data_IF_623086557223
#
_entry.id   IF_623086557223
#
_cell.length_a   1.000
_cell.length_b   1.000
_cell.length_c   1.000
_cell.angle_alpha   90.00
_cell.angle_beta   90.00
_cell.angle_gamma   90.00
#
_symmetry.space_group_name_H-M   'P 1'
#
loop_
_entity.id
_entity.type
_entity.pdbx_description
1 polymer ?
#
# COMPACT_ATOMS: atom_id res chain seq x y z
N UNK A 1 -43.86 35.73 -10.27
CA UNK A 1 -43.93 34.58 -10.98
C UNK A 1 -43.71 34.72 -12.53
N UNK A 2 -42.71 33.60 -12.28
CA UNK A 2 -42.32 33.27 -13.75
C UNK A 2 -43.30 32.16 -14.65
N UNK A 3 -43.41 32.79 -16.02
CA UNK A 3 -44.61 32.64 -16.77
C UNK A 3 -44.11 31.19 -17.78
N UNK A 4 -42.60 31.58 -17.49
CA UNK A 4 -42.04 29.87 -18.00
C UNK A 4 -41.56 29.22 -17.23
N UNK A 5 -41.66 27.87 -17.76
CA UNK A 5 -41.24 26.04 -16.76
C UNK A 5 -39.94 26.34 -16.75
N UNK A 6 -39.19 26.20 -17.67
CA UNK A 6 -37.44 26.72 -17.06
C UNK A 6 -37.16 28.22 -18.33
N UNK A 7 -35.55 28.04 -17.90
CA UNK A 7 -35.03 29.27 -19.00
C UNK A 7 -34.66 28.69 -20.39
N UNK A 8 -34.44 27.70 -20.59
CA UNK A 8 -34.57 27.11 -22.14
C UNK A 8 -35.91 27.25 -23.02
N UNK A 9 -36.61 27.27 -22.13
CA UNK A 9 -38.16 27.64 -22.43
C UNK A 9 -38.11 28.84 -22.91
N UNK A 10 -37.91 29.60 -21.66
CA UNK A 10 -37.92 31.08 -22.10
C UNK A 10 -37.10 32.18 -23.48
N UNK A 11 -35.61 31.17 -23.05
CA UNK A 11 -34.90 31.50 -24.20
C UNK A 11 -35.83 30.95 -26.05
N UNK A 12 -36.04 30.55 -25.23
CA UNK A 12 -36.78 29.94 -27.32
C UNK A 12 -38.00 30.67 -27.32
N UNK A 13 -38.94 30.49 -26.21
CA UNK A 13 -40.21 31.60 -26.85
C UNK A 13 -39.47 33.52 -27.06
N UNK A 14 -38.26 33.72 -26.71
CA UNK A 14 -37.77 34.91 -26.97
C UNK A 14 -37.00 34.88 -28.61
N UNK A 15 -36.63 33.68 -28.68
CA UNK A 15 -35.71 33.45 -30.14
C UNK A 15 -36.90 33.68 -31.54
N UNK A 16 -38.21 32.93 -30.85
CA UNK A 16 -39.10 33.00 -31.71
C UNK A 16 -39.66 34.17 -31.91
N UNK A 17 -40.62 35.36 -30.63
CA UNK A 17 -40.68 36.60 -30.97
C UNK A 17 -40.06 37.13 -31.68
N UNK A 18 -38.38 37.34 -31.58
CA UNK A 18 -37.58 38.30 -32.20
C UNK A 18 -37.69 38.01 -33.37
N UNK A 19 -37.35 36.64 -33.93
CA UNK A 19 -38.19 36.01 -35.22
C UNK A 19 -39.07 37.07 -36.08
N UNK A 20 -40.22 36.63 -35.36
CA UNK A 20 -41.35 37.04 -35.85
C UNK A 20 -41.53 38.40 -36.09
N UNK A 21 -41.01 39.17 -34.86
CA UNK A 21 -40.95 40.95 -35.16
C UNK A 21 -40.30 41.55 -36.47
N UNK A 22 -38.98 40.24 -36.40
CA UNK A 22 -38.24 41.20 -37.70
C UNK A 22 -38.39 40.90 -38.77
N UNK A 23 -39.72 39.82 -39.14
CA UNK A 23 -40.06 39.64 -40.69
C UNK A 23 -41.52 40.95 -40.25
N UNK A 24 -42.13 41.24 -39.35
CA UNK A 24 -43.27 41.78 -39.43
C UNK A 24 -43.02 43.62 -39.47
N UNK A 25 -41.98 43.97 -39.06
CA UNK A 25 -41.57 45.10 -38.43
C UNK A 25 -40.14 45.57 -39.18
N UNK A 26 -40.49 46.02 -40.64
CA UNK A 26 -39.20 46.76 -41.65
C UNK A 26 -38.06 47.83 -40.49
N UNK A 27 -37.05 47.18 -40.79
CA UNK A 27 -35.96 47.84 -39.84
C UNK A 27 -35.88 47.12 -38.31
N UNK A 28 -36.29 46.19 -38.01
CA UNK A 28 -36.27 45.21 -37.15
C UNK A 28 -35.23 44.29 -36.93
N UNK A 29 -33.80 45.02 -37.24
CA UNK A 29 -32.54 43.69 -36.87
C UNK A 29 -33.11 42.59 -36.24
N UNK A 30 -32.62 41.32 -36.49
CA UNK A 30 -32.35 40.46 -35.46
C UNK A 30 -31.36 40.64 -34.80
N UNK A 31 -31.93 40.66 -33.26
CA UNK A 31 -31.27 41.09 -32.40
C UNK A 31 -30.55 39.74 -32.37
N UNK A 32 -29.16 39.30 -32.38
CA UNK A 32 -28.28 38.01 -32.56
C UNK A 32 -27.60 37.91 -31.30
N UNK A 33 -27.72 37.98 -30.20
CA UNK A 33 -27.30 38.01 -28.84
C UNK A 33 -26.19 37.34 -28.65
N UNK A 34 -25.45 36.70 -29.64
CA UNK A 34 -24.03 35.83 -29.38
C UNK A 34 -23.21 36.37 -30.44
N UNK A 35 -22.60 36.83 -29.96
CA UNK A 35 -20.88 36.79 -30.89
C UNK A 35 -20.44 35.37 -30.91
N UNK A 36 -20.47 34.56 -29.82
CA UNK A 36 -20.08 33.10 -29.67
C UNK A 36 -20.22 31.94 -31.16
N UNK A 37 -21.48 32.37 -31.56
CA UNK A 37 -22.06 31.68 -32.92
C UNK A 37 -21.13 31.65 -34.35
N UNK A 38 -20.47 32.37 -34.22
CA UNK A 38 -19.50 32.15 -35.77
C UNK A 38 -18.85 31.29 -35.41
N UNK A 39 -18.03 30.28 -34.42
CA UNK A 39 -17.37 29.13 -34.97
C UNK A 39 -18.49 27.96 -34.52
N UNK A 40 -19.53 27.94 -34.58
CA UNK A 40 -21.08 26.94 -34.46
C UNK A 40 -21.80 26.53 -35.57
N UNK A 41 -21.66 27.70 -36.42
CA UNK A 41 -21.91 27.48 -37.79
C UNK A 41 -21.63 26.20 -38.43
N UNK A 42 -21.08 25.71 -38.38
CA UNK A 42 -20.38 24.47 -39.52
C UNK A 42 -21.40 23.48 -39.37
N UNK A 43 -22.54 23.00 -38.26
CA UNK A 43 -23.76 22.11 -37.92
C UNK A 43 -24.32 22.32 -37.78
N UNK A 44 -25.14 23.52 -38.33
CA UNK A 44 -26.49 24.07 -38.27
C UNK A 44 -27.66 22.41 -39.28
N UNK A 45 -27.65 21.99 -38.29
CA UNK A 45 -28.38 20.37 -39.16
C UNK A 45 -30.35 21.04 -39.63
N UNK A 46 -30.23 20.87 -40.97
CA UNK A 46 -31.38 21.21 -41.26
C UNK A 46 -32.83 20.77 -40.90
N UNK A 47 -33.70 21.19 -40.66
CA UNK A 47 -34.79 20.50 -39.51
C UNK A 47 -35.44 19.59 -40.21
N UNK A 48 -35.44 19.15 -41.90
CA UNK A 48 -35.57 18.33 -42.23
C UNK A 48 -34.57 17.03 -42.07
N UNK A 49 -33.23 17.47 -41.76
CA UNK A 49 -32.12 16.48 -41.25
C UNK A 49 -32.14 16.65 -40.51
N UNK A 50 -33.06 17.08 -38.83
CA UNK A 50 -33.43 16.44 -37.56
C UNK A 50 -34.20 15.68 -37.59
N UNK A 51 -35.48 15.86 -38.39
CA UNK A 51 -36.96 15.22 -38.36
C UNK A 51 -36.12 13.55 -38.64
N UNK A 52 -35.39 13.67 -40.21
CA UNK A 52 -34.40 12.70 -40.53
C UNK A 52 -34.05 11.53 -39.66
N UNK A 53 -33.12 12.43 -38.90
CA UNK A 53 -32.36 11.84 -37.76
C UNK A 53 -33.12 11.08 -36.95
N UNK A 54 -33.74 11.81 -36.21
CA UNK A 54 -35.02 11.26 -35.44
C UNK A 54 -35.85 10.05 -35.87
N UNK A 55 -35.58 10.02 -37.30
CA UNK A 55 -37.31 8.68 -37.49
C UNK A 55 -36.07 7.57 -38.03
N UNK A 56 -34.92 8.33 -38.65
CA UNK A 56 -33.91 7.20 -38.37
C UNK A 56 -32.61 6.37 -37.54
N UNK A 57 -33.32 7.52 -36.33
CA UNK A 57 -32.94 6.77 -35.17
C UNK A 57 -33.51 5.33 -34.65
N UNK A 58 -33.36 4.59 -35.22
CA UNK A 58 -33.33 3.47 -34.61
C UNK A 58 -33.67 3.31 -33.29
N UNK A 59 -34.79 3.28 -32.45
CA UNK A 59 -34.96 2.59 -31.06
C UNK A 59 -34.06 1.64 -31.10
N UNK A 60 -33.20 1.92 -29.61
CA UNK A 60 -31.79 1.23 -29.26
C UNK A 60 -32.60 0.24 -29.18
N UNK A 61 -32.15 -0.96 -29.75
CA UNK A 61 -32.42 -2.28 -29.28
C UNK A 61 -32.19 -2.75 -28.21
N UNK A 62 -33.19 -3.62 -27.57
CA UNK A 62 -33.19 -3.80 -26.10
C UNK A 62 -31.90 -3.92 -25.37
N UNK A 63 -31.62 -4.74 -26.01
CA UNK A 63 -29.43 -4.77 -25.79
C UNK A 63 -28.69 -3.74 -25.74
N UNK A 64 -28.65 -2.80 -26.23
CA UNK A 64 -28.35 -1.38 -26.48
C UNK A 64 -28.78 -0.88 -25.63
N UNK A 65 -29.60 -0.89 -25.18
CA UNK A 65 -30.43 -0.20 -24.16
C UNK A 65 -30.02 -0.52 -22.35
N UNK A 66 -29.72 -1.94 -22.55
CA UNK A 66 -29.61 -2.24 -21.31
C UNK A 66 -27.97 -2.33 -20.81
N UNK A 67 -27.29 -2.27 -22.06
CA UNK A 67 -25.59 -1.50 -21.82
C UNK A 67 -25.48 -0.06 -21.76
N UNK A 68 -26.52 0.65 -22.37
CA UNK A 68 -26.17 1.67 -21.99
C UNK A 68 -26.63 2.13 -20.66
N UNK A 69 -27.63 1.55 -19.88
CA UNK A 69 -27.99 1.66 -18.65
C UNK A 69 -27.25 1.08 -17.60
N UNK A 70 -26.41 -0.19 -17.84
CA UNK A 70 -24.89 -0.65 -17.05
C UNK A 70 -24.16 0.41 -16.93
N UNK A 71 -23.89 1.02 -18.37
CA UNK A 71 -22.83 2.16 -17.92
C UNK A 71 -22.81 3.68 -17.34
N UNK A 72 -24.49 3.76 -17.33
CA UNK A 72 -24.74 4.93 -16.89
C UNK A 72 -24.62 4.39 -15.13
N UNK A 73 -25.41 3.08 -14.68
CA UNK A 73 -25.07 2.79 -13.17
C UNK A 73 -23.88 2.79 -12.82
N UNK A 74 -22.87 2.30 -13.82
CA UNK A 74 -21.18 2.45 -13.23
C UNK A 74 -20.73 3.89 -12.60
N UNK A 75 -21.02 4.54 -13.89
CA UNK A 75 -20.83 6.39 -13.99
C UNK A 75 -21.27 6.66 -12.66
N UNK A 76 -22.70 6.37 -12.14
CA UNK A 76 -23.27 6.99 -10.97
C UNK A 76 -22.52 6.62 -10.00
N UNK A 77 -22.18 5.08 -9.67
CA UNK A 77 -21.41 4.52 -8.66
C UNK A 77 -19.88 5.02 -8.65
N UNK A 78 -19.43 5.58 -9.86
CA UNK A 78 -18.30 5.92 -9.74
C UNK A 78 -18.07 7.64 -8.87
N UNK A 79 -19.12 8.11 -9.66
CA UNK A 79 -19.01 9.83 -8.91
C UNK A 79 -19.04 9.49 -7.41
N UNK A 80 -20.48 8.61 -7.49
CA UNK A 80 -20.98 8.48 -5.92
C UNK A 80 -19.35 8.26 -5.10
N UNK A 81 -18.46 7.07 -5.39
CA UNK A 81 -17.16 6.76 -4.84
C UNK A 81 -16.41 7.78 -4.62
N UNK A 82 -16.20 8.81 -5.65
CA UNK A 82 -15.46 9.76 -5.50
C UNK A 82 -16.08 11.16 -4.87
N UNK A 83 -17.05 10.94 -4.61
CA UNK A 83 -18.20 12.49 -3.76
C UNK A 83 -17.59 11.60 -1.89
N UNK A 84 -17.64 10.28 -1.85
CA UNK A 84 -17.61 9.82 -0.69
C UNK A 84 -16.01 9.78 0.13
N UNK A 85 -15.42 9.75 -1.23
CA UNK A 85 -13.71 9.99 -0.77
C UNK A 85 -13.48 11.43 -0.29
N UNK A 86 -13.86 12.18 -1.42
CA UNK A 86 -13.64 13.39 -1.16
C UNK A 86 -14.38 13.99 0.27
N UNK A 87 -15.93 14.20 0.69
CA UNK A 87 -16.37 14.13 1.27
C UNK A 87 -15.65 13.49 3.17
N UNK A 88 -15.16 12.10 3.47
CA UNK A 88 -14.47 11.56 4.29
C UNK A 88 -13.06 12.41 4.53
N UNK A 89 -12.08 12.86 2.71
CA UNK A 89 -11.05 13.28 3.35
C UNK A 89 -11.16 14.63 3.76
N UNK A 90 -12.57 15.66 3.25
CA UNK A 90 -12.81 16.87 3.97
C UNK A 90 -13.30 16.51 5.64
N UNK A 91 -14.12 15.60 6.08
CA UNK A 91 -14.27 15.25 7.25
C UNK A 91 -13.09 15.16 7.98
N UNK A 92 -11.97 14.38 7.64
CA UNK A 92 -10.55 14.39 8.23
C UNK A 92 -9.79 15.24 8.53
N UNK A 93 -9.68 16.16 7.53
CA UNK A 93 -8.92 17.48 7.49
C UNK A 93 -9.89 18.18 8.40
N UNK A 94 -10.86 18.52 8.70
CA UNK A 94 -11.65 19.46 9.59
C UNK A 94 -11.75 18.77 10.61
N UNK A 95 -11.73 17.42 11.41
CA UNK A 95 -11.51 16.62 12.66
C UNK A 95 -9.63 16.81 12.72
N UNK A 96 -8.70 17.03 12.26
CA UNK A 96 -7.69 17.32 12.28
C UNK A 96 -7.43 18.85 13.11
N UNK A 97 -7.94 19.88 12.51
CA UNK A 97 -8.00 21.05 12.41
C UNK A 97 -8.34 21.23 13.89
N UNK A 98 -9.40 21.08 14.27
CA UNK A 98 -10.36 20.61 15.64
C UNK A 98 -9.25 20.51 16.45
N UNK A 99 -8.70 18.65 16.57
CA UNK A 99 -8.21 18.10 17.22
C UNK A 99 -6.80 19.14 17.68
N UNK A 100 -6.40 19.76 16.54
CA UNK A 100 -5.11 20.09 16.84
C UNK A 100 -5.24 21.94 17.68
N UNK A 101 -6.02 22.63 17.29
CA UNK A 101 -6.86 23.58 18.32
C UNK A 101 -6.86 23.71 19.66
N UNK A 102 -7.61 22.44 19.54
CA UNK A 102 -7.85 21.49 20.80
C UNK A 102 -6.27 21.36 22.00
N UNK A 103 -5.45 20.73 21.09
CA UNK A 103 -4.40 20.27 21.33
C UNK A 103 -3.76 21.54 21.76
N UNK A 104 -3.59 22.67 21.10
CA UNK A 104 -2.93 23.96 21.48
C UNK A 104 -3.64 24.44 22.70
N UNK A 105 -4.68 24.79 22.66
CA UNK A 105 -5.35 24.82 23.80
C UNK A 105 -4.88 24.48 25.06
N UNK A 106 -5.12 22.91 25.40
CA UNK A 106 -4.67 22.65 26.45
C UNK A 106 -6.23 21.54 26.67
N UNK A 107 -7.20 22.08 26.00
CA UNK A 107 -8.48 21.43 26.35
C UNK A 107 -9.27 20.19 25.26
N UNK A 108 -8.15 19.21 26.04
CA UNK A 108 -8.42 17.61 24.94
C UNK A 108 -9.37 16.66 25.30
N UNK A 109 -10.54 16.53 24.65
CA UNK A 109 -11.54 15.80 24.41
C UNK A 109 -11.31 13.88 24.75
N UNK A 110 -12.26 13.24 25.75
CA UNK A 110 -12.05 12.09 25.75
C UNK A 110 -12.30 11.42 24.73
N UNK A 111 -13.01 11.65 23.53
CA UNK A 111 -13.65 11.02 22.40
C UNK A 111 -11.59 11.81 21.16
N UNK A 112 -11.60 12.52 21.49
CA UNK A 112 -10.43 12.90 20.76
C UNK A 112 -8.76 12.59 21.41
N UNK A 113 -8.99 12.11 22.54
CA UNK A 113 -7.74 11.51 22.63
C UNK A 113 -7.70 9.77 22.45
N UNK A 114 -8.47 8.86 22.52
CA UNK A 114 -9.20 7.82 22.41
C UNK A 114 -8.96 7.44 20.71
N UNK A 115 -9.55 8.69 19.82
CA UNK A 115 -9.35 8.84 18.81
C UNK A 115 -8.13 8.50 18.01
N UNK A 116 -7.09 9.36 18.48
CA UNK A 116 -5.10 9.41 18.59
C UNK A 116 -4.68 8.40 19.33
N UNK A 117 -5.29 7.58 20.30
CA UNK A 117 -4.60 6.26 20.92
C UNK A 117 -4.64 5.70 19.54
N UNK A 118 -5.63 5.22 19.03
CA UNK A 118 -6.43 4.39 18.36
C UNK A 118 -5.44 4.87 16.60
N UNK A 119 -5.22 5.60 16.34
CA UNK A 119 -4.51 6.51 15.41
C UNK A 119 -2.76 5.93 15.74
N UNK A 120 -2.42 6.38 16.73
CA UNK A 120 -1.28 5.95 17.20
C UNK A 120 -0.54 4.30 16.92
N UNK A 121 -2.03 3.42 17.50
CA UNK A 121 -1.87 1.73 17.64
C UNK A 121 -1.51 1.43 16.04
N UNK A 122 -2.68 1.95 15.13
CA UNK A 122 -2.37 2.00 13.91
C UNK A 122 -1.25 1.89 13.37
N UNK A 123 -0.74 3.63 13.58
CA UNK A 123 0.43 3.93 12.74
C UNK A 123 1.57 2.95 13.26
N UNK A 124 2.07 2.61 14.99
CA UNK A 124 2.95 2.00 15.25
C UNK A 124 3.11 0.63 14.76
N UNK A 125 1.72 -0.05 14.77
CA UNK A 125 1.91 -1.40 14.25
C UNK A 125 1.71 -1.35 12.11
N UNK A 126 1.99 -0.42 11.75
CA UNK A 126 2.27 -0.32 10.55
C UNK A 126 3.57 -0.15 10.41
N UNK A 127 4.47 0.84 11.36
CA UNK A 127 5.81 0.91 11.03
C UNK A 127 6.57 -0.68 11.64
N UNK A 128 6.27 -0.99 12.88
CA UNK A 128 6.14 -2.48 13.27
C UNK A 128 6.54 -3.54 12.44
N UNK A 129 5.22 -3.43 11.94
CA UNK A 129 5.01 -4.33 10.46
C UNK A 129 6.04 -4.40 9.49
N UNK A 130 7.23 -3.65 9.44
CA UNK A 130 8.11 -3.34 8.78
C UNK A 130 9.53 -4.00 9.02
N UNK A 131 9.34 -3.66 10.84
CA UNK A 131 10.12 -4.25 11.33
C UNK A 131 10.59 -5.73 11.14
N UNK A 132 11.68 -6.32 10.78
CA UNK A 132 11.35 -7.82 10.38
C UNK A 132 11.78 -8.69 11.99
N UNK A 133 11.03 -10.15 11.93
CA UNK A 133 11.03 -11.21 12.68
C UNK A 133 12.20 -11.41 12.36
N UNK A 134 13.31 -11.21 11.42
CA UNK A 134 14.63 -11.89 11.56
C UNK A 134 16.12 -10.92 12.15
N UNK A 135 15.29 -9.64 12.57
CA UNK A 135 15.96 -8.86 13.80
C UNK A 135 17.21 -9.61 14.19
N UNK A 136 16.66 -10.57 15.21
CA UNK A 136 17.66 -11.78 15.73
C UNK A 136 18.71 -12.19 15.60
N UNK A 137 18.67 -12.82 14.00
CA UNK A 137 19.43 -13.19 13.31
C UNK A 137 20.71 -12.45 12.74
N UNK A 138 19.73 -11.25 12.16
CA UNK A 138 20.50 -10.15 11.55
C UNK A 138 21.39 -9.48 12.67
N UNK A 139 20.85 -9.45 14.45
CA UNK A 139 21.78 -9.41 15.82
C UNK A 139 22.67 -10.38 15.83
N UNK A 140 22.37 -11.12 15.23
CA UNK A 140 23.72 -12.47 15.71
C UNK A 140 24.69 -12.13 14.85
N UNK A 141 24.12 -11.99 13.38
CA UNK A 141 25.30 -11.92 12.57
C UNK A 141 26.27 -10.72 12.72
N UNK A 142 25.42 -9.77 12.98
CA UNK A 142 26.23 -8.53 13.19
C UNK A 142 27.11 -8.08 14.25
N UNK A 143 26.59 -8.89 15.24
CA UNK A 143 27.81 -9.14 16.53
C UNK A 143 28.73 -10.11 16.21
N UNK A 144 28.48 -11.44 15.09
CA UNK A 144 28.95 -12.04 15.08
C UNK A 144 30.55 -11.67 13.75
N UNK A 145 30.04 -10.47 12.97
CA UNK A 145 30.95 -9.74 12.58
C UNK A 145 31.95 -8.67 12.99
N UNK A 146 31.32 -8.00 14.39
CA UNK A 146 31.42 -7.05 14.60
C UNK A 146 32.52 -7.62 15.85
N UNK A 147 32.49 -9.41 16.24
CA UNK A 147 33.33 -9.89 17.19
C UNK A 147 34.59 -10.28 16.16
N UNK A 148 34.43 -10.55 14.87
CA UNK A 148 35.77 -11.02 14.29
C UNK A 148 36.49 -9.86 13.67
N UNK A 149 35.76 -8.41 13.35
CA UNK A 149 36.42 -7.13 13.35
C UNK A 149 37.41 -6.40 14.61
N UNK A 150 36.88 -7.20 15.76
CA UNK A 150 37.09 -6.70 16.97
C UNK A 150 38.87 -8.10 17.74
N UNK A 151 38.28 -9.45 17.09
CA UNK A 151 39.19 -10.62 17.23
C UNK A 151 40.12 -10.91 16.56
N UNK A 152 39.52 -10.29 15.21
CA UNK A 152 41.09 -10.25 14.66
C UNK A 152 42.76 -9.74 14.63
N UNK A 153 42.73 -9.20 15.70
CA UNK A 153 43.99 -8.51 16.60
C UNK A 153 44.07 -9.33 17.85
N UNK A 154 45.16 -10.23 17.85
CA UNK A 154 45.91 -11.29 18.55
C UNK A 154 44.95 -11.81 20.20
N UNK A 155 45.24 -13.02 19.99
CA UNK A 155 45.31 -13.46 20.82
C UNK A 155 44.81 -15.06 21.28
N UNK A 156 43.48 -15.56 20.70
CA UNK A 156 43.23 -16.68 20.54
C UNK A 156 43.94 -17.96 19.77
N UNK A 157 44.62 -17.93 18.91
CA UNK A 157 45.41 -18.97 18.33
C UNK A 157 46.41 -19.15 19.21
N UNK A 158 46.92 -18.57 20.09
CA UNK A 158 48.60 -18.94 20.91
C UNK A 158 47.89 -20.19 21.90
N UNK A 159 46.89 -19.36 22.55
CA UNK A 159 46.33 -20.46 23.95
C UNK A 159 45.69 -22.21 23.43
N UNK A 160 45.62 -22.00 22.11
CA UNK A 160 45.06 -23.71 22.18
C UNK A 160 46.15 -24.51 21.54
N UNK A 161 46.84 -24.30 21.35
CA UNK A 161 48.47 -24.74 20.70
C UNK A 161 48.71 -25.39 22.17
N UNK A 162 49.07 -24.35 23.13
CA UNK A 162 49.74 -24.93 24.64
C UNK A 162 48.22 -26.33 25.18
N UNK A 163 47.33 -25.75 24.97
CA UNK A 163 46.12 -26.85 25.60
C UNK A 163 46.31 -28.25 24.73
N UNK A 164 46.47 -28.25 23.95
CA UNK A 164 46.44 -29.55 22.98
C UNK A 164 48.12 -30.34 22.90
N UNK A 165 48.79 -29.53 23.66
CA UNK A 165 50.24 -30.27 24.14
C UNK A 165 49.83 -30.86 25.25
N UNK A 166 49.15 -30.24 26.05
CA UNK A 166 48.94 -30.66 27.65
C UNK A 166 47.64 -32.02 27.61
N UNK A 167 47.06 -31.85 26.27
CA UNK A 167 45.34 -32.94 26.37
C UNK A 167 46.09 -34.04 26.10
N UNK A 168 47.42 -33.70 25.17
CA UNK A 168 48.04 -35.23 24.50
C UNK A 168 49.24 -35.82 25.42
N UNK A 169 49.85 -35.22 26.31
CA UNK A 169 50.53 -35.93 27.57
C UNK A 169 50.04 -36.41 28.64
N UNK A 170 48.89 -35.65 29.01
CA UNK A 170 47.73 -36.32 29.72
C UNK A 170 47.25 -37.45 29.66
N UNK A 171 46.55 -37.52 27.98
CA UNK A 171 46.10 -39.07 27.79
C UNK A 171 47.09 -40.29 27.59
N UNK A 172 48.40 -39.32 27.14
CA UNK A 172 49.74 -40.78 27.14
C UNK A 172 49.77 -41.26 28.40
N UNK A 173 49.90 -40.31 29.77
CA UNK A 173 50.35 -40.44 30.90
C UNK A 173 48.69 -41.38 31.30
N UNK A 174 47.77 -41.24 31.08
CA UNK A 174 46.43 -42.18 31.39
C UNK A 174 45.89 -43.22 31.00
N UNK A 175 47.62 -43.71 29.66
CA UNK A 175 46.96 -44.95 29.12
C UNK A 175 46.13 -44.91 27.64
N UNK A 176 45.47 -43.90 27.64
CA UNK A 176 44.23 -43.68 26.54
C UNK A 176 44.59 -43.32 25.21
N UNK A 177 45.75 -43.36 25.10
CA UNK A 177 46.36 -43.31 23.27
C UNK A 177 47.55 -44.04 24.00
N UNK A 178 48.05 -44.92 22.90
CA UNK A 178 48.49 -45.90 22.35
C UNK A 178 49.64 -45.03 21.95
N UNK A 179 51.49 -44.84 22.45
CA UNK A 179 52.39 -44.82 21.59
C UNK A 179 52.91 -45.83 20.30
N UNK A 180 53.09 -45.21 19.24
CA UNK A 180 53.38 -46.13 18.04
C UNK A 180 54.35 -46.76 18.43
N UNK A 181 54.52 -47.60 18.05
CA UNK A 181 55.73 -48.97 18.74
C UNK A 181 56.25 -49.23 20.04
N UNK A 182 55.56 -48.81 21.30
CA UNK A 182 55.89 -49.37 22.52
C UNK A 182 54.81 -50.29 23.05
N UNK A 183 53.62 -50.52 22.11
CA UNK A 183 52.89 -51.75 22.57
C UNK A 183 51.60 -52.36 21.32
N UNK A 184 52.43 -52.73 20.08
CA UNK A 184 51.78 -53.40 19.40
C UNK A 184 51.85 -55.17 19.43
N UNK A 185 51.24 -55.82 20.36
CA UNK A 185 51.41 -57.07 20.77
C UNK A 185 51.79 -57.18 22.29
N UNK A 186 51.54 -56.82 23.38
CA UNK A 186 51.66 -57.00 24.45
C UNK A 186 50.21 -57.32 24.96
N UNK A 187 50.26 -58.86 25.30
CA UNK A 187 48.91 -59.46 25.38
C UNK A 187 48.53 -58.63 26.89
N UNK A 188 47.10 -58.47 26.81
CA UNK A 188 46.60 -58.27 27.87
C UNK A 188 46.35 -59.24 29.11
N UNK A 189 47.90 -59.37 29.93
CA UNK A 189 47.88 -59.96 31.15
C UNK A 189 46.76 -59.85 32.07
N UNK A 190 45.77 -60.78 32.34
CA UNK A 190 44.86 -60.71 32.80
C UNK A 190 44.83 -61.27 34.71
N UNK A 191 44.37 -60.10 35.50
CA UNK A 191 44.34 -60.48 37.08
C UNK A 191 44.51 -61.88 37.20
N UNK A 192 43.80 -62.80 36.93
CA UNK A 192 43.26 -64.58 36.53
C UNK A 192 44.81 -65.42 36.05
N UNK A 193 45.78 -64.54 35.48
CA UNK A 193 46.64 -65.52 34.78
C UNK A 193 48.57 -65.33 35.78
N UNK A 194 48.16 -64.42 36.81
CA UNK A 194 49.16 -64.49 37.89
C UNK A 194 48.97 -65.70 38.80
N UNK A 195 47.67 -66.28 38.81
CA UNK A 195 47.11 -67.01 40.12
C UNK A 195 47.42 -68.55 39.85
N UNK A 196 48.19 -68.95 38.70
CA UNK A 196 48.11 -70.77 38.23
C UNK A 196 48.95 -71.06 37.89
N UNK A 197 50.22 -71.17 38.50
CA UNK A 197 51.63 -71.73 37.98
C UNK A 197 51.75 -72.81 38.56
N UNK A 198 51.55 -73.99 38.03
CA UNK A 198 51.47 -75.24 38.39
C UNK A 198 52.95 -75.65 39.38
N UNK A 199 52.35 -76.76 39.97
CA UNK A 199 53.55 -77.37 41.15
C UNK A 199 54.31 -78.07 40.45
N UNK A 200 55.38 -78.28 40.63
CA UNK A 200 56.53 -79.03 40.97
C UNK A 200 57.91 -78.41 41.55
#
# INVERSE_FOLDING_TARGET
MSSFKSDTSKLQAQSTVNKLLSTFVPGAERISTDQSQLSLAKKRLSSAQLVHNNATHKRMTEEEFRKQLKKQKVMKRKQLKVSKETSAKVNKMARYQIIKKHYDDNVTDEAETKYMEKLIRRNVNSVKSWDNERDSEIMDLQNDLLKDKFVAKAGKKKRTKASKKNDFTTKVKKGVLAYPGLTPGLAPVGLSDDEDSDDE
#
